data_IF_179692718743
#
_entry.id   IF_179692718743
#
_cell.length_a   1.000
_cell.length_b   1.000
_cell.length_c   1.000
_cell.angle_alpha   90.00
_cell.angle_beta   90.00
_cell.angle_gamma   90.00
#
_symmetry.space_group_name_H-M   'P 1'
#
loop_
_entity.id
_entity.type
_entity.pdbx_description
1 polymer ?
#
# COMPACT_ATOMS: atom_id res chain seq x y z
N UNK A 1 -2.01 -18.02 13.74
CA UNK A 1 -2.15 -19.04 14.91
C UNK A 1 -2.59 -20.48 14.81
N UNK A 2 -1.72 -21.18 16.08
CA UNK A 2 -1.78 -22.62 16.06
C UNK A 2 -3.30 -23.24 16.32
N UNK A 3 -4.16 -23.59 15.23
CA UNK A 3 -5.42 -24.01 15.43
C UNK A 3 -5.16 -24.73 17.31
N UNK A 4 -4.66 -25.74 17.81
CA UNK A 4 -4.51 -26.16 19.19
C UNK A 4 -4.89 -24.84 20.09
N UNK A 5 -4.20 -23.56 19.68
CA UNK A 5 -4.56 -22.33 20.76
C UNK A 5 -5.92 -21.82 20.36
N UNK A 6 -6.35 -22.20 19.04
CA UNK A 6 -7.64 -21.69 18.67
C UNK A 6 -8.81 -22.04 19.10
N UNK A 7 -8.62 -23.63 19.20
CA UNK A 7 -9.36 -24.50 19.73
C UNK A 7 -10.12 -24.32 20.97
N UNK A 8 -9.10 -23.40 22.46
CA UNK A 8 -9.03 -23.68 23.29
C UNK A 8 -9.34 -21.88 23.86
N UNK A 9 -9.53 -21.11 23.21
CA UNK A 9 -9.86 -19.23 23.41
C UNK A 9 -11.16 -19.23 22.24
N UNK A 10 -11.84 -18.42 22.96
CA UNK A 10 -12.67 -17.20 22.64
C UNK A 10 -12.20 -16.27 21.40
N UNK A 11 -12.13 -16.53 20.02
CA UNK A 11 -11.36 -15.92 19.29
C UNK A 11 -12.40 -14.39 18.77
N UNK A 12 -12.38 -13.62 19.79
CA UNK A 12 -12.87 -11.93 19.08
C UNK A 12 -12.03 -11.31 17.89
N UNK A 13 -12.92 -11.43 16.70
CA UNK A 13 -12.43 -10.63 15.52
C UNK A 13 -12.89 -9.20 15.21
N UNK A 14 -11.68 -8.05 15.80
CA UNK A 14 -12.21 -6.61 16.18
C UNK A 14 -12.61 -6.54 14.18
N UNK A 15 -13.31 -5.73 14.12
CA UNK A 15 -13.37 -5.24 12.40
C UNK A 15 -13.01 -3.68 12.58
N UNK A 16 -12.55 -3.06 11.31
CA UNK A 16 -11.82 -1.73 11.32
C UNK A 16 -13.49 -1.42 11.55
N UNK A 17 -13.55 0.24 12.04
CA UNK A 17 -14.59 0.97 11.91
C UNK A 17 -14.72 2.01 10.56
N UNK A 18 -15.71 2.36 10.01
CA UNK A 18 -16.16 3.16 8.98
C UNK A 18 -15.08 4.23 9.22
N UNK A 19 -14.61 4.84 8.17
CA UNK A 19 -13.32 5.60 7.88
C UNK A 19 -13.48 7.22 8.88
N UNK A 20 -15.03 7.38 9.06
CA UNK A 20 -15.25 8.55 9.28
C UNK A 20 -15.60 8.38 11.01
N UNK A 21 -15.99 7.18 11.50
CA UNK A 21 -15.85 7.04 12.82
C UNK A 21 -14.82 7.27 13.20
N UNK A 22 -13.48 6.21 12.46
CA UNK A 22 -12.47 6.54 13.02
C UNK A 22 -11.72 8.02 12.89
N UNK A 23 -11.38 8.48 11.79
CA UNK A 23 -11.18 10.28 11.75
C UNK A 23 -11.94 10.29 13.44
N UNK A 24 -12.99 10.81 13.14
CA UNK A 24 -13.50 11.28 14.89
C UNK A 24 -13.02 10.51 16.39
N UNK A 25 -12.86 9.21 16.04
CA UNK A 25 -12.07 8.76 16.95
C UNK A 25 -10.85 9.32 17.54
N UNK A 26 -10.28 9.41 16.47
CA UNK A 26 -8.44 9.90 16.19
C UNK A 26 -8.32 11.33 16.75
N UNK A 27 -9.93 11.93 15.97
CA UNK A 27 -9.59 13.50 16.67
C UNK A 27 -9.59 13.46 18.26
N UNK A 28 -11.06 12.67 18.68
CA UNK A 28 -11.57 13.01 20.19
C UNK A 28 -10.07 12.62 21.32
N UNK A 29 -9.94 11.09 20.80
CA UNK A 29 -9.71 10.24 21.94
C UNK A 29 -7.60 10.74 21.99
N UNK A 30 -7.42 10.84 20.79
CA UNK A 30 -6.42 11.30 20.25
C UNK A 30 -5.49 12.51 20.38
N UNK A 31 -6.43 13.48 20.21
CA UNK A 31 -5.75 14.32 20.01
C UNK A 31 -5.26 15.08 18.74
N UNK A 32 -5.32 14.39 17.61
CA UNK A 32 -5.07 14.70 16.00
C UNK A 32 -5.85 15.66 15.87
N UNK A 33 -5.18 16.84 14.94
CA UNK A 33 -5.91 17.76 14.26
C UNK A 33 -6.65 16.73 13.23
N UNK A 34 -8.16 17.33 13.17
CA UNK A 34 -9.30 16.69 11.82
C UNK A 34 -8.31 16.42 10.29
N UNK A 35 -8.11 16.93 9.93
CA UNK A 35 -7.58 17.00 8.59
C UNK A 35 -6.34 15.49 8.59
N UNK A 36 -5.54 15.45 9.71
CA UNK A 36 -4.94 14.77 9.69
C UNK A 36 -5.28 13.28 10.14
N UNK A 37 -6.33 13.34 11.26
CA UNK A 37 -7.39 12.35 11.20
C UNK A 37 -7.40 11.63 10.14
N UNK A 38 -8.32 12.36 9.46
CA UNK A 38 -8.89 11.97 8.50
C UNK A 38 -8.02 11.32 7.48
N UNK A 39 -6.86 11.78 6.79
CA UNK A 39 -6.15 11.06 6.26
C UNK A 39 -5.53 9.93 7.04
N UNK A 40 -5.17 9.73 7.90
CA UNK A 40 -5.22 8.20 8.82
C UNK A 40 -5.85 7.47 8.82
N UNK A 41 -7.36 8.14 9.26
CA UNK A 41 -8.17 7.02 8.90
C UNK A 41 -8.49 6.51 7.13
N UNK A 42 -8.09 6.82 5.86
CA UNK A 42 -8.31 6.81 4.97
C UNK A 42 -7.30 5.39 4.81
N UNK A 43 -5.74 6.42 5.14
CA UNK A 43 -4.61 5.08 4.71
C UNK A 43 -4.69 4.21 5.84
N UNK A 44 -5.22 3.65 6.61
CA UNK A 44 -5.24 2.37 7.91
C UNK A 44 -6.46 1.89 7.76
N UNK A 45 -7.61 2.10 6.75
CA UNK A 45 -8.68 1.65 6.46
C UNK A 45 -9.61 1.81 7.62
N UNK A 46 -9.48 2.51 8.30
CA UNK A 46 -10.42 2.63 9.84
C UNK A 46 -9.61 1.78 10.89
N UNK A 47 -8.49 1.00 10.57
CA UNK A 47 -7.81 0.93 12.05
C UNK A 47 -6.88 2.29 12.97
N UNK A 48 -7.55 2.05 13.84
CA UNK A 48 -7.14 3.14 14.71
C UNK A 48 -5.82 2.80 15.16
N UNK A 49 -5.47 1.20 15.63
CA UNK A 49 -4.27 1.41 16.26
C UNK A 49 -2.97 1.31 14.94
N UNK A 50 -2.99 1.09 14.11
CA UNK A 50 -2.17 1.42 12.50
C UNK A 50 -2.17 3.16 12.55
N UNK A 51 -3.24 3.80 12.66
CA UNK A 51 -3.52 4.92 12.61
C UNK A 51 -2.50 5.99 13.49
N UNK A 52 -2.91 5.51 15.09
CA UNK A 52 -1.92 6.18 15.81
C UNK A 52 -0.65 6.03 15.54
N UNK A 53 0.04 4.67 15.55
CA UNK A 53 1.27 4.00 15.25
C UNK A 53 1.93 4.90 13.68
N UNK A 54 1.12 5.22 12.69
CA UNK A 54 1.69 6.36 11.70
C UNK A 54 2.06 7.65 11.95
N UNK A 55 0.53 8.38 13.22
CA UNK A 55 1.09 9.57 13.53
C UNK A 55 2.16 9.49 14.50
N UNK A 56 2.46 8.92 15.22
CA UNK A 56 3.24 9.11 16.05
C UNK A 56 4.93 8.51 15.67
N UNK A 57 4.79 8.02 14.47
CA UNK A 57 6.03 7.48 13.48
C UNK A 57 6.08 8.17 12.13
N UNK A 58 6.28 9.61 12.00
CA UNK A 58 6.28 10.34 10.87
C UNK A 58 7.56 9.41 9.64
N UNK A 59 8.43 8.83 10.08
CA UNK A 59 9.36 7.91 9.52
C UNK A 59 8.63 6.87 8.83
N UNK A 60 7.53 6.38 9.31
CA UNK A 60 6.50 5.22 8.54
C UNK A 60 5.80 6.37 7.55
N UNK A 61 5.47 7.26 7.78
CA UNK A 61 4.62 7.74 6.64
C UNK A 61 5.19 8.26 5.45
N UNK A 62 6.70 8.90 5.78
CA UNK A 62 7.17 8.95 4.46
C UNK A 62 7.66 7.49 3.82
N UNK A 63 8.52 6.71 4.44
CA UNK A 63 8.23 5.31 3.63
C UNK A 63 7.44 4.69 3.01
N UNK A 64 5.73 5.02 3.89
CA UNK A 64 4.97 4.69 2.56
C UNK A 64 4.60 5.40 1.38
N UNK A 65 4.62 6.57 1.64
CA UNK A 65 5.15 7.92 0.39
C UNK A 65 6.42 7.61 -0.63
N UNK A 66 7.05 7.20 -0.16
CA UNK A 66 8.37 6.50 -0.95
C UNK A 66 7.58 5.39 -1.65
N UNK A 67 7.59 4.66 -0.53
CA UNK A 67 7.00 2.99 -1.55
C UNK A 67 5.99 3.51 -2.56
N UNK A 68 5.15 4.26 -2.88
CA UNK A 68 4.37 4.63 -3.34
C UNK A 68 4.83 5.04 -4.75
N UNK A 69 5.90 5.99 -4.80
CA UNK A 69 7.13 6.70 -5.19
C UNK A 69 7.77 5.88 -6.30
N UNK A 70 8.65 4.69 -5.41
CA UNK A 70 8.96 3.63 -6.22
C UNK A 70 7.70 2.52 -6.71
N UNK A 71 7.30 3.08 -6.89
CA UNK A 71 6.17 1.66 -7.51
C UNK A 71 5.80 2.62 -8.93
N UNK A 72 5.66 4.00 -8.96
CA UNK A 72 5.31 4.47 -9.87
C UNK A 72 6.42 4.53 -11.17
N UNK A 73 7.75 4.39 -9.90
CA UNK A 73 9.15 4.85 -11.02
C UNK A 73 9.21 2.97 -11.50
N UNK A 74 8.79 2.07 -11.23
CA UNK A 74 8.68 0.71 -11.39
C UNK A 74 7.52 0.80 -12.69
N UNK A 75 6.39 0.91 -12.60
CA UNK A 75 5.52 0.98 -13.89
C UNK A 75 6.30 1.57 -14.53
N UNK A 76 7.04 2.98 -14.96
CA UNK A 76 7.23 3.63 -16.06
C UNK A 76 8.65 2.37 -16.48
N UNK A 77 9.51 1.89 -15.83
CA UNK A 77 10.82 0.94 -15.85
C UNK A 77 10.25 -0.30 -17.01
N UNK A 78 11.62 -0.51 -17.82
CA UNK A 78 11.69 -2.04 -18.73
C UNK A 78 12.06 -2.75 -17.63
N UNK A 79 11.74 -4.29 -18.21
CA UNK A 79 11.70 -5.57 -17.44
C UNK A 79 13.46 -5.24 -16.68
N UNK A 80 14.19 -4.78 -17.38
CA UNK A 80 15.54 -5.03 -16.59
C UNK A 80 15.84 -4.12 -15.80
N UNK A 81 15.33 -3.23 -15.89
CA UNK A 81 15.44 -2.07 -14.40
C UNK A 81 14.85 -2.67 -13.35
N UNK A 82 13.41 -3.30 -13.81
CA UNK A 82 12.63 -3.72 -12.49
C UNK A 82 13.66 -4.94 -11.74
N UNK A 83 14.19 -5.59 -12.42
CA UNK A 83 14.75 -6.54 -11.62
C UNK A 83 16.19 -6.38 -11.34
N UNK A 84 16.86 -5.24 -11.94
CA UNK A 84 17.91 -4.25 -11.23
C UNK A 84 17.80 -3.56 -10.21
N UNK A 85 16.21 -3.38 -9.62
CA UNK A 85 15.90 -2.84 -8.49
C UNK A 85 15.85 -3.72 -7.31
N UNK A 86 15.36 -5.33 -7.98
CA UNK A 86 15.19 -6.03 -6.78
C UNK A 86 16.60 -6.17 -6.32
N UNK A 87 18.13 -6.98 -7.56
CA UNK A 87 19.37 -6.43 -6.97
C UNK A 87 19.40 -5.68 -6.32
N UNK A 88 19.33 -4.61 -6.15
CA UNK A 88 19.83 -3.10 -5.58
C UNK A 88 19.25 -3.60 -4.22
N UNK A 89 17.95 -3.55 -4.00
CA UNK A 89 16.82 -4.47 -2.70
C UNK A 89 18.08 -5.15 -2.01
N UNK A 90 18.08 -6.31 -2.90
CA UNK A 90 19.28 -7.59 -2.20
C UNK A 90 20.16 -6.93 -1.73
N UNK A 91 20.78 -6.25 -2.02
CA UNK A 91 22.39 -5.34 -1.69
C UNK A 91 22.09 -4.06 -0.51
N UNK A 92 21.02 -3.69 -0.06
CA UNK A 92 20.86 -2.98 1.59
C UNK A 92 20.95 -3.79 2.57
N UNK A 93 22.09 -3.33 3.64
CA UNK A 93 21.75 -3.36 4.81
C UNK A 93 19.95 -3.99 5.61
N UNK A 94 20.03 -5.36 5.87
CA UNK A 94 18.51 -5.90 5.80
C UNK A 94 17.54 -6.63 5.41
N UNK A 95 17.32 -8.04 5.47
CA UNK A 95 16.17 -8.65 5.25
C UNK A 95 15.56 -8.28 3.93
N UNK A 96 15.91 -9.23 3.01
CA UNK A 96 15.07 -8.58 1.38
C UNK A 96 13.24 -8.78 1.95
N UNK A 97 13.37 -9.72 2.52
CA UNK A 97 12.22 -10.33 2.92
C UNK A 97 11.07 -9.36 3.66
N UNK A 98 11.95 -8.62 4.69
CA UNK A 98 11.41 -7.76 5.79
C UNK A 98 11.00 -6.44 4.58
N UNK A 99 12.17 -6.02 3.84
CA UNK A 99 11.61 -5.06 2.81
C UNK A 99 10.56 -5.40 1.81
N UNK A 100 10.68 -6.60 1.23
CA UNK A 100 9.34 -7.20 0.68
C UNK A 100 8.04 -7.16 1.35
N UNK A 101 7.80 -7.53 2.85
CA UNK A 101 6.84 -7.39 3.23
C UNK A 101 6.60 -6.03 3.73
N UNK A 102 7.29 -5.57 3.75
CA UNK A 102 6.48 -4.01 3.91
C UNK A 102 5.98 -3.01 2.51
N UNK A 103 6.71 -3.65 1.27
CA UNK A 103 7.10 -2.63 -0.07
C UNK A 103 5.29 -3.28 -0.38
N UNK A 104 5.20 -4.93 -0.42
CA UNK A 104 3.62 -5.29 -1.28
C UNK A 104 2.69 -4.49 -0.96
N UNK A 105 2.33 -4.76 0.48
CA UNK A 105 0.97 -4.64 1.05
C UNK A 105 0.70 -3.02 0.89
N UNK A 106 1.72 -2.23 0.51
CA UNK A 106 1.47 -0.81 0.48
C UNK A 106 0.81 -0.49 -1.40
N UNK A 107 1.91 -1.14 -2.19
CA UNK A 107 1.27 -1.48 -3.38
C UNK A 107 0.64 -2.08 -3.86
N UNK A 108 -0.40 -3.55 -3.16
CA UNK A 108 -1.27 -3.72 -3.17
C UNK A 108 -2.65 -2.74 -2.97
N UNK A 109 -2.39 -2.04 -1.93
CA UNK A 109 -3.42 -0.86 -1.30
C UNK A 109 -3.92 -0.27 -2.99
N UNK A 110 -2.80 0.15 -2.97
CA UNK A 110 -2.55 1.08 -4.49
C UNK A 110 -3.51 0.44 -5.96
N UNK A 111 -3.06 -1.02 -5.79
CA UNK A 111 -3.37 -1.68 -6.75
C UNK A 111 -4.99 -1.88 -6.75
N UNK A 112 -5.38 -2.16 -5.12
CA UNK A 112 -6.61 -2.23 -5.11
C UNK A 112 -8.17 -0.36 -5.14
N UNK A 113 -7.25 0.39 -5.35
CA UNK A 113 -7.40 1.38 -5.39
C UNK A 113 -8.14 2.05 -6.37
N UNK A 114 -7.09 1.34 -7.63
CA UNK A 114 -6.93 1.22 -9.02
C UNK A 114 -8.01 0.58 -9.64
N UNK A 115 -8.20 -0.60 -8.65
CA UNK A 115 -9.41 -1.66 -9.46
C UNK A 115 -10.99 -0.70 -8.95
N UNK A 116 -10.64 0.03 -7.85
CA UNK A 116 -12.26 0.67 -7.12
C UNK A 116 -12.16 1.54 -8.50
N UNK A 117 -11.61 1.95 -8.92
CA UNK A 117 -11.60 3.71 -9.78
C UNK A 117 -12.03 2.98 -11.49
N UNK A 118 -11.67 1.88 -11.76
CA UNK A 118 -11.72 1.49 -13.02
C UNK A 118 -13.34 0.91 -12.77
N UNK A 119 -14.08 0.51 -11.74
CA UNK A 119 -15.12 0.27 -11.44
C UNK A 119 -16.21 1.51 -10.92
N UNK A 120 -17.84 1.05 -11.54
CA UNK A 120 -18.50 2.64 -11.17
C UNK A 120 -18.40 2.68 -9.05
N UNK A 121 -17.88 1.67 -8.57
CA UNK A 121 -17.93 2.10 -7.22
C UNK A 121 -18.02 3.46 -6.96
N UNK A 122 -18.92 3.72 -5.92
CA UNK A 122 -19.28 4.99 -5.15
C UNK A 122 -18.35 4.76 -3.47
N UNK A 123 -16.76 4.30 -3.89
CA UNK A 123 -16.20 4.03 -2.39
C UNK A 123 -14.95 4.83 -2.31
N UNK A 124 -14.50 5.19 -1.36
CA UNK A 124 -13.26 6.83 -0.86
C UNK A 124 -11.92 5.32 -0.89
N UNK A 125 -11.11 5.79 -1.99
CA UNK A 125 -9.79 5.44 -2.53
C UNK A 125 -9.06 5.70 -0.63
N UNK A 126 -8.08 4.83 -0.75
CA UNK A 126 -7.11 5.04 0.77
C UNK A 126 -6.38 5.91 0.25
N UNK A 127 -5.35 5.74 -1.16
CA UNK A 127 -4.30 6.90 -1.42
C UNK A 127 -5.27 8.20 -2.22
N UNK A 128 -5.49 8.99 -1.28
CA UNK A 128 -6.25 9.79 -1.82
C UNK A 128 -5.37 11.38 -2.39
N UNK A 129 -4.14 11.09 -1.87
CA UNK A 129 -2.95 11.83 -2.75
C UNK A 129 -2.87 11.55 -3.91
N UNK A 130 -2.66 10.34 -4.45
CA UNK A 130 -2.81 10.19 -5.71
C UNK A 130 -3.52 9.73 -6.65
N UNK A 131 -4.57 10.23 -6.18
CA UNK A 131 -6.15 9.85 -7.43
C UNK A 131 -5.89 10.02 -8.90
N UNK A 132 -5.13 11.52 -8.85
CA UNK A 132 -5.00 11.41 -10.76
C UNK A 132 -4.30 10.48 -11.29
N UNK A 133 -3.51 9.94 -10.71
CA UNK A 133 -2.47 8.83 -10.87
C UNK A 133 -3.02 7.64 -11.16
N UNK A 134 -3.59 7.82 -9.71
CA UNK A 134 -4.49 5.92 -10.07
C UNK A 134 -5.97 6.26 -11.19
N UNK A 135 -6.25 7.33 -11.16
CA UNK A 135 -7.61 7.50 -12.04
C UNK A 135 -6.99 6.93 -13.56
N UNK A 136 -5.41 7.67 -13.59
CA UNK A 136 -4.82 7.14 -15.08
C UNK A 136 -4.44 6.28 -15.15
N UNK A 137 -3.81 5.16 -14.45
CA UNK A 137 -3.40 4.09 -14.63
C UNK A 137 -4.90 2.85 -15.07
N UNK A 138 -6.03 3.46 -14.47
CA UNK A 138 -7.28 2.70 -14.42
C UNK A 138 -7.31 3.43 -15.72
N UNK A 139 -7.46 3.71 -16.37
CA UNK A 139 -8.05 4.31 -17.74
C UNK A 139 -7.03 3.54 -18.78
N UNK A 140 -5.79 3.20 -18.49
CA UNK A 140 -4.78 2.75 -19.65
C UNK A 140 -4.89 1.03 -19.51
N UNK A 141 -5.87 0.29 -18.50
CA UNK A 141 -5.87 -1.27 -18.46
C UNK A 141 -7.16 -1.35 -18.25
N UNK A 142 -7.34 -2.71 -18.85
CA UNK A 142 -9.21 -3.54 -18.42
C UNK A 142 -9.42 -4.12 -16.46
N UNK A 143 -10.46 -3.98 -16.13
CA UNK A 143 -10.77 -4.41 -14.82
C UNK A 143 -9.83 -6.09 -14.64
N UNK A 144 -9.62 -6.68 -15.92
CA UNK A 144 -8.95 -7.71 -15.68
C UNK A 144 -8.04 -8.07 -15.45
N UNK A 145 -6.95 -7.24 -16.29
CA UNK A 145 -5.79 -7.06 -16.28
C UNK A 145 -5.66 -6.35 -14.56
N UNK A 146 -6.78 -5.08 -14.10
CA UNK A 146 -5.80 -4.21 -12.94
C UNK A 146 -6.20 -5.54 -12.35
N UNK A 147 -8.01 -6.42 -11.59
CA UNK A 147 -7.98 -8.01 -11.31
C UNK A 147 -6.57 -8.67 -10.93
N UNK A 148 -5.88 -8.77 -11.84
CA UNK A 148 -4.86 -9.74 -11.98
C UNK A 148 -3.86 -9.24 -11.40
N UNK A 149 -3.01 -7.99 -11.88
CA UNK A 149 -2.02 -7.42 -10.76
C UNK A 149 -2.06 -7.48 -9.28
N UNK A 150 -3.94 -7.37 -8.67
CA UNK A 150 -4.49 -7.50 -7.64
C UNK A 150 -3.81 -9.34 -6.77
N UNK A 151 -4.23 -9.80 -7.27
CA UNK A 151 -4.25 -11.32 -7.26
C UNK A 151 -2.52 -11.37 -7.34
N UNK A 152 -1.89 -11.33 -8.29
CA UNK A 152 -0.30 -11.28 -8.31
C UNK A 152 -0.18 -10.61 -7.17
N UNK A 153 -0.34 -9.47 -6.66
CA UNK A 153 0.45 -9.02 -5.18
C UNK A 153 -0.32 -10.05 -3.73
N UNK A 154 -1.15 -10.18 -3.74
CA UNK A 154 -1.77 -11.56 -2.90
C UNK A 154 -0.80 -12.81 -2.61
N UNK A 155 -0.80 -13.05 -4.08
CA UNK A 155 0.16 -14.26 -3.93
C UNK A 155 1.33 -13.97 -3.61
N UNK A 156 2.40 -12.82 -3.65
CA UNK A 156 3.51 -12.85 -3.34
C UNK A 156 3.23 -12.48 -2.14
N UNK A 157 2.16 -11.97 -1.28
CA UNK A 157 2.00 -12.29 0.34
C UNK A 157 1.97 -13.41 0.49
N UNK A 158 1.13 -14.05 0.16
CA UNK A 158 1.03 -15.50 0.62
C UNK A 158 2.84 -16.46 0.41
N UNK A 159 3.07 -16.70 -0.38
CA UNK A 159 4.29 -16.53 -0.85
C UNK A 159 5.67 -16.24 0.48
N UNK A 160 5.65 -15.32 0.52
CA UNK A 160 6.45 -14.63 1.63
C UNK A 160 5.79 -15.17 3.21
N UNK A 161 4.44 -15.44 3.29
CA UNK A 161 4.67 -15.95 4.61
C UNK A 161 4.85 -17.53 4.86
N UNK A 162 5.18 -17.93 3.26
CA UNK A 162 5.46 -20.13 3.10
C UNK A 162 6.76 -19.93 3.33
N UNK A 163 7.22 -18.28 3.43
CA UNK A 163 9.28 -18.61 3.17
C UNK A 163 9.98 -19.29 2.04
N UNK A 164 9.15 -18.70 0.99
CA UNK A 164 9.57 -18.89 -0.43
C UNK A 164 10.25 -17.73 -0.46
N UNK A 165 11.60 -18.21 -1.63
CA UNK A 165 12.49 -17.35 -2.02
C UNK A 165 12.27 -15.77 -2.21
N UNK A 166 12.32 -14.57 -1.31
CA UNK A 166 11.68 -13.30 -1.63
C UNK A 166 12.53 -12.95 -2.65
N UNK A 167 13.42 -13.08 -3.14
CA UNK A 167 14.05 -12.40 -4.56
C UNK A 167 13.29 -13.01 -5.88
N UNK A 168 13.15 -14.22 -5.84
CA UNK A 168 12.14 -15.03 -6.65
C UNK A 168 10.44 -14.31 -6.69
N UNK A 169 9.62 -14.27 -5.38
CA UNK A 169 8.93 -13.45 -5.13
C UNK A 169 8.03 -12.00 -5.93
N UNK A 170 9.56 -11.70 -5.50
CA UNK A 170 9.65 -9.80 -6.07
C UNK A 170 10.06 -10.13 -7.78
N UNK A 171 10.71 -10.37 -8.03
CA UNK A 171 11.12 -10.52 -9.32
C UNK A 171 9.87 -11.20 -10.05
N UNK A 172 9.08 -12.04 -9.61
CA UNK A 172 8.06 -12.49 -10.36
C UNK A 172 6.68 -11.18 -10.44
N UNK A 173 6.73 -10.93 -8.94
CA UNK A 173 5.80 -9.81 -9.17
C UNK A 173 6.12 -8.89 -10.00
N UNK A 174 6.66 -8.37 -9.80
CA UNK A 174 7.71 -7.03 -10.97
C UNK A 174 7.35 -7.37 -12.40
N UNK A 175 7.61 -8.82 -12.49
CA UNK A 175 7.72 -8.85 -13.91
C UNK A 175 6.15 -9.31 -14.39
N UNK A 176 5.32 -9.41 -13.91
CA UNK A 176 3.90 -8.97 -14.01
C UNK A 176 3.30 -7.53 -14.01
N UNK A 177 3.73 -7.08 -12.93
CA UNK A 177 3.16 -5.59 -13.38
C UNK A 177 3.74 -5.12 -14.86
N UNK A 178 2.16 -4.02 -14.68
CA UNK A 178 2.31 -3.31 -16.66
C UNK A 178 3.52 -2.36 -16.45
N UNK A 179 4.07 -1.99 -17.63
CA UNK A 179 4.73 -1.22 -18.31
C UNK A 179 3.80 -0.29 -18.53
N UNK A 180 3.55 1.03 -18.12
CA UNK A 180 2.57 2.24 -18.63
C UNK A 180 4.08 3.62 -18.41
N UNK A 181 3.54 3.80 -19.76
CA UNK A 181 4.31 5.12 -19.93
C UNK A 181 4.55 5.91 -19.05
N UNK A 182 5.48 6.89 -18.74
CA UNK A 182 5.56 8.03 -17.48
C UNK A 182 4.58 8.70 -18.20
N UNK A 183 3.79 9.20 -16.80
CA UNK A 183 2.84 10.54 -16.55
C UNK A 183 3.42 10.63 -15.47
N UNK A 184 4.17 12.46 -15.47
CA UNK A 184 5.71 12.98 -14.37
C UNK A 184 4.48 12.62 -13.34
N UNK A 185 5.33 12.13 -12.19
CA UNK A 185 4.51 12.55 -10.73
C UNK A 185 5.05 13.89 -10.58
N UNK A 186 3.65 14.73 -10.49
CA UNK A 186 3.76 16.08 -9.68
C UNK A 186 4.33 15.79 -8.44
N UNK A 187 5.51 16.12 -8.56
CA UNK A 187 6.23 16.32 -6.79
C UNK A 187 5.06 17.18 -6.09
N UNK A 188 4.17 17.34 -5.80
CA UNK A 188 3.37 18.37 -5.39
C UNK A 188 2.57 18.28 -4.12
N UNK A 189 3.13 17.10 -3.42
CA UNK A 189 2.26 16.63 -2.01
C UNK A 189 3.77 16.89 -0.71
N UNK A 190 4.38 17.01 -1.23
CA UNK A 190 5.98 17.19 0.02
C UNK A 190 6.12 18.16 0.79
N UNK A 191 5.16 19.52 0.22
CA UNK A 191 5.22 20.83 1.20
C UNK A 191 3.74 21.18 1.78
N UNK A 192 2.87 20.45 1.87
CA UNK A 192 1.51 20.66 2.59
C UNK A 192 1.56 19.89 3.59
N UNK A 193 2.53 19.11 4.17
CA UNK A 193 2.17 18.17 5.22
C UNK A 193 3.56 18.83 6.65
N UNK A 194 4.34 19.36 5.98
CA UNK A 194 5.27 20.09 6.67
C UNK A 194 5.66 21.31 7.54
N UNK A 195 4.47 22.18 6.87
CA UNK A 195 4.36 23.83 7.18
C UNK A 195 3.38 23.81 7.86
N UNK A 196 3.53 23.43 9.23
CA UNK A 196 2.89 24.12 10.47
C UNK A 196 3.56 24.22 11.34
#
# INVERSE_FOLDING_TARGET
MLETIASRCEILRLRPLPVDAAAHCLAEAYQIPPEQAKLLAHLTSGRIGAAVKLYQNPDLLSAYEDALDTLAELLAANRRQKLQFVESLSRKKGSLRESAADLIPIWLTYWRDVLIASSDAEIALVNQSRQDAIQWVAQQMDFTEIHAVVQVCEKALDQLEKYINPRLVLENLLLHMPILGAKEPRKAARNALYND
#
